data_IF_523158098693
#
_entry.id   IF_523158098693
#
_cell.length_a   1.000
_cell.length_b   1.000
_cell.length_c   1.000
_cell.angle_alpha   90.00
_cell.angle_beta   90.00
_cell.angle_gamma   90.00
#
_symmetry.space_group_name_H-M   'P 1'
#
loop_
_entity.id
_entity.type
_entity.pdbx_description
1 polymer ?
#
# COMPACT_ATOMS: atom_id res chain seq x y z
N UNK A 1 10.61 9.33 -26.16
CA UNK A 1 11.89 9.26 -25.22
C UNK A 1 11.46 10.19 -24.11
N UNK A 2 11.49 9.69 -22.74
CA UNK A 2 11.96 9.83 -21.34
C UNK A 2 11.76 8.68 -20.71
N UNK A 3 12.42 7.79 -20.86
CA UNK A 3 12.70 7.08 -19.60
C UNK A 3 13.47 7.64 -17.99
N UNK A 4 12.51 7.25 -17.43
CA UNK A 4 13.08 7.15 -16.11
C UNK A 4 12.74 6.13 -14.83
N UNK A 5 13.44 5.19 -14.80
CA UNK A 5 13.13 3.87 -14.22
C UNK A 5 14.09 4.37 -12.78
N UNK A 6 13.30 5.17 -12.04
CA UNK A 6 13.84 5.59 -10.52
C UNK A 6 13.72 4.48 -9.39
N UNK A 7 14.76 3.82 -9.58
CA UNK A 7 14.75 2.93 -8.65
C UNK A 7 14.20 3.59 -6.59
N UNK A 8 13.89 3.32 -6.29
CA UNK A 8 13.16 4.23 -5.19
C UNK A 8 12.73 3.19 -4.16
N UNK A 9 13.13 3.13 -2.66
CA UNK A 9 13.05 2.11 -1.60
C UNK A 9 11.59 2.01 -1.83
N UNK A 10 11.39 1.22 -1.41
CA UNK A 10 9.83 0.36 -1.10
C UNK A 10 9.44 1.20 0.58
N UNK A 11 9.31 2.76 0.09
CA UNK A 11 8.50 3.36 1.46
C UNK A 11 7.97 4.35 0.83
N UNK A 12 6.75 4.67 1.32
CA UNK A 12 5.63 5.97 0.58
C UNK A 12 5.08 5.35 -0.28
N UNK A 13 3.28 5.04 -0.07
CA UNK A 13 2.56 4.68 -1.29
C UNK A 13 2.65 5.79 -1.69
N UNK A 14 3.11 5.51 -3.33
CA UNK A 14 2.81 6.51 -4.46
C UNK A 14 1.37 6.93 -4.67
N UNK A 15 1.44 8.10 -4.77
CA UNK A 15 -0.28 9.01 -5.00
C UNK A 15 -0.56 8.53 -5.91
N UNK A 16 -1.84 7.31 -6.56
CA UNK A 16 -2.16 7.25 -7.66
C UNK A 16 -2.40 8.83 -8.39
N UNK A 17 -1.73 8.93 -9.66
CA UNK A 17 -2.11 10.34 -9.93
C UNK A 17 -3.27 10.71 -10.98
N UNK A 18 -4.36 11.65 -10.91
CA UNK A 18 -5.59 11.94 -11.08
C UNK A 18 -6.15 11.22 -11.82
N UNK A 19 -5.87 10.22 -13.13
CA UNK A 19 -6.55 9.78 -14.04
C UNK A 19 -7.22 8.79 -13.67
N UNK A 20 -7.53 8.08 -12.76
CA UNK A 20 -8.53 7.27 -12.39
C UNK A 20 -9.80 7.65 -11.46
N UNK A 21 -9.98 8.64 -11.06
CA UNK A 21 -11.23 9.40 -10.48
C UNK A 21 -11.10 10.76 -11.04
N UNK A 22 -12.46 10.66 -10.57
CA UNK A 22 -13.12 12.57 -10.94
C UNK A 22 -13.48 13.36 -9.77
N UNK A 23 -13.24 14.50 -9.01
CA UNK A 23 -14.01 14.93 -7.88
C UNK A 23 -15.39 15.79 -8.77
N UNK A 24 -16.59 15.39 -8.49
CA UNK A 24 -17.53 15.95 -8.34
C UNK A 24 -18.05 16.62 -7.24
N UNK A 25 -18.87 17.57 -7.22
CA UNK A 25 -18.79 18.78 -6.00
C UNK A 25 -20.63 17.78 -5.55
N UNK A 26 -20.86 17.44 -6.24
CA UNK A 26 -22.09 16.36 -6.26
C UNK A 26 -22.52 15.17 -5.37
N UNK A 27 -21.27 14.69 -6.24
CA UNK A 27 -20.83 12.84 -5.90
C UNK A 27 -19.99 13.02 -5.66
N UNK A 28 -19.17 13.38 -4.89
CA UNK A 28 -17.72 12.96 -4.67
C UNK A 28 -16.88 12.56 -5.63
N UNK A 29 -16.00 11.51 -5.13
CA UNK A 29 -14.95 10.90 -6.56
C UNK A 29 -15.60 9.68 -7.03
N UNK A 30 -15.64 9.88 -8.60
CA UNK A 30 -16.03 9.01 -9.30
C UNK A 30 -15.00 8.22 -10.25
N UNK A 31 -14.96 6.86 -10.35
CA UNK A 31 -13.88 6.13 -10.88
C UNK A 31 -14.57 6.00 -12.40
N UNK A 32 -13.08 6.82 -13.44
CA UNK A 32 -13.71 6.70 -14.57
C UNK A 32 -13.11 5.23 -15.53
N UNK A 33 -13.07 4.28 -14.46
CA UNK A 33 -12.68 2.75 -15.39
C UNK A 33 -14.10 2.57 -16.43
N UNK A 34 -13.81 1.86 -17.23
CA UNK A 34 -14.94 1.65 -18.19
C UNK A 34 -15.42 0.53 -17.75
N UNK A 35 -16.78 1.20 -17.57
CA UNK A 35 -18.33 -0.12 -17.24
C UNK A 35 -17.89 0.14 -15.52
N UNK A 36 -17.35 0.65 -15.16
CA UNK A 36 -17.00 1.38 -13.39
C UNK A 36 -17.92 2.46 -13.28
N UNK A 37 -19.31 2.17 -12.61
CA UNK A 37 -20.08 3.56 -12.32
C UNK A 37 -20.10 3.64 -10.91
N UNK A 38 -19.05 3.01 -10.23
CA UNK A 38 -18.99 3.39 -8.51
C UNK A 38 -18.31 5.00 -8.54
N UNK A 39 -19.66 5.79 -6.86
CA UNK A 39 -19.00 6.91 -6.82
C UNK A 39 -18.58 7.01 -5.04
N UNK A 40 -17.27 7.38 -4.64
CA UNK A 40 -16.98 7.71 -2.94
C UNK A 40 -17.11 8.95 -2.42
N UNK A 41 -17.86 8.99 -1.47
CA UNK A 41 -17.77 10.19 -0.92
C UNK A 41 -16.23 10.91 -0.12
N UNK A 42 -15.11 10.28 -0.36
CA UNK A 42 -13.61 10.17 0.23
C UNK A 42 -13.04 10.05 -0.80
N UNK A 43 -12.02 10.39 -1.05
CA UNK A 43 -10.47 10.41 -2.27
C UNK A 43 -10.03 8.99 -1.96
N UNK A 44 -9.74 8.57 -0.52
CA UNK A 44 -9.23 7.28 0.07
C UNK A 44 -9.69 5.75 -0.35
N UNK A 45 -11.09 6.08 -0.22
CA UNK A 45 -12.35 5.31 -1.23
C UNK A 45 -12.27 5.09 -2.32
N UNK A 46 -12.36 5.98 -3.06
CA UNK A 46 -11.98 5.86 -4.15
C UNK A 46 -10.60 5.32 -4.85
N UNK A 47 -9.47 5.62 -4.06
CA UNK A 47 -8.27 4.87 -4.73
C UNK A 47 -8.15 3.79 -4.59
N UNK A 48 -8.52 3.46 -2.96
CA UNK A 48 -9.06 2.00 -2.50
C UNK A 48 -9.41 1.14 -3.58
N UNK A 49 -10.53 1.84 -4.03
CA UNK A 49 -11.20 0.46 -4.82
C UNK A 49 -10.63 0.44 -6.13
N UNK A 50 -10.02 1.70 -7.18
CA UNK A 50 -9.39 1.19 -8.36
C UNK A 50 -8.08 0.40 -8.36
N UNK A 51 -7.43 0.76 -6.78
CA UNK A 51 -6.16 -0.52 -6.38
C UNK A 51 -6.67 -1.95 -6.22
N UNK A 52 -8.00 -2.27 -5.91
CA UNK A 52 -8.70 -3.58 -5.63
C UNK A 52 -8.95 -4.35 -6.82
N UNK A 53 -9.98 -3.08 -7.84
CA UNK A 53 -10.97 -4.08 -8.80
C UNK A 53 -10.12 -3.26 -9.96
N UNK A 54 -9.23 -2.19 -10.24
CA UNK A 54 -8.90 -2.11 -11.50
C UNK A 54 -7.08 -1.95 -11.99
N UNK A 55 -6.65 -1.96 -10.71
CA UNK A 55 -4.68 -1.74 -10.98
C UNK A 55 -4.82 -3.63 -10.92
N UNK A 56 -3.37 -4.03 -12.07
CA UNK A 56 -3.21 -4.96 -11.85
C UNK A 56 -1.29 -5.38 -12.06
N UNK A 57 -1.04 -6.24 -11.38
CA UNK A 57 0.03 -6.86 -11.05
C UNK A 57 1.52 -5.37 -10.62
N UNK A 58 2.17 -5.16 -10.80
CA UNK A 58 2.98 -3.78 -10.71
C UNK A 58 1.86 -2.57 -10.28
N UNK A 59 1.62 -2.26 -10.76
CA UNK A 59 0.44 -1.17 -10.38
C UNK A 59 -0.70 -0.87 -9.02
N UNK A 60 -0.44 -2.66 -9.08
CA UNK A 60 -0.97 -2.54 -7.58
C UNK A 60 -0.47 -1.86 -6.63
N UNK A 61 -0.74 -0.96 -5.53
CA UNK A 61 -0.28 -0.37 -4.58
C UNK A 61 -0.76 -1.53 -3.18
N UNK A 62 0.10 -1.42 -2.63
CA UNK A 62 0.27 -2.75 -1.23
C UNK A 62 1.42 -1.83 -0.13
N UNK A 63 0.80 -2.19 0.93
CA UNK A 63 1.77 -1.23 2.00
C UNK A 63 2.31 -2.63 2.74
N UNK A 64 3.23 -2.69 2.63
CA UNK A 64 4.20 -4.08 3.67
C UNK A 64 4.76 -3.27 4.70
N UNK A 65 4.48 -4.00 5.93
CA UNK A 65 4.63 -3.20 7.41
C UNK A 65 6.57 -3.81 7.23
N UNK A 66 6.76 -2.78 7.73
CA UNK A 66 8.68 -2.20 7.99
C UNK A 66 9.23 -3.00 9.42
N UNK A 67 8.41 -3.45 10.21
CA UNK A 67 8.70 -3.59 11.09
C UNK A 67 9.08 -5.25 11.32
N UNK A 68 7.39 -6.12 11.31
CA UNK A 68 7.64 -6.99 11.37
C UNK A 68 8.01 -7.85 10.01
N UNK A 69 7.35 -7.16 8.82
CA UNK A 69 7.72 -7.99 7.46
C UNK A 69 7.37 -8.87 6.69
N UNK A 70 6.39 -9.37 7.69
CA UNK A 70 5.48 -9.95 7.23
C UNK A 70 4.03 -10.06 6.97
N UNK A 71 3.66 -8.52 7.11
CA UNK A 71 2.03 -8.24 6.61
C UNK A 71 2.38 -7.17 5.73
N UNK A 72 0.94 -7.54 4.70
CA UNK A 72 0.92 -6.84 2.98
C UNK A 72 -0.43 -6.58 3.42
N UNK A 73 -0.88 -5.19 2.98
CA UNK A 73 -2.45 -5.16 2.75
C UNK A 73 -2.15 -4.27 1.69
N UNK A 74 -3.61 -3.61 0.93
CA UNK A 74 -3.29 -2.55 -0.07
C UNK A 74 -4.32 -1.50 0.62
N UNK A 75 -4.21 -1.90 2.27
CA UNK A 75 -5.41 -0.42 3.03
C UNK A 75 -4.14 0.16 4.20
N UNK A 76 -3.99 1.33 3.81
CA UNK A 76 -3.14 2.32 4.94
C UNK A 76 -3.78 2.36 6.51
N UNK A 77 -4.84 2.35 6.58
CA UNK A 77 -5.70 1.97 7.90
C UNK A 77 -5.58 0.78 8.12
N UNK A 78 -4.96 -0.08 7.75
CA UNK A 78 -5.24 -1.72 8.27
C UNK A 78 -3.33 -1.66 8.66
N UNK A 79 -2.49 -1.43 7.61
CA UNK A 79 -0.95 -1.21 8.29
C UNK A 79 -1.00 -0.17 9.38
N UNK A 80 -1.43 0.31 9.24
CA UNK A 80 -1.53 1.24 10.88
C UNK A 80 -2.36 0.99 11.54
N UNK A 81 -2.71 0.43 11.85
CA UNK A 81 -3.45 -0.75 13.13
C UNK A 81 -2.92 -1.90 13.20
N UNK A 82 -1.91 -2.48 12.56
CA UNK A 82 -1.40 -3.37 12.35
C UNK A 82 -0.18 -3.55 13.17
N UNK A 83 0.47 -1.79 12.83
CA UNK A 83 1.63 -1.87 13.88
C UNK A 83 1.10 -1.84 15.27
N UNK A 84 0.05 -1.71 15.45
CA UNK A 84 0.14 -1.76 17.01
C UNK A 84 -0.39 -3.00 17.66
N UNK A 85 -0.62 -4.06 16.84
CA UNK A 85 -0.93 -5.54 17.31
C UNK A 85 -0.02 -5.90 17.79
N UNK A 86 -0.06 -6.60 19.11
CA UNK A 86 0.62 -7.73 19.31
C UNK A 86 1.39 -8.63 18.55
N UNK A 87 0.81 -9.13 17.72
CA UNK A 87 1.25 -10.20 16.87
C UNK A 87 2.22 -9.22 15.83
N UNK A 88 1.81 -8.01 14.95
CA UNK A 88 3.08 -7.51 14.80
C UNK A 88 4.24 -7.08 15.90
N UNK A 89 4.17 -6.74 16.85
CA UNK A 89 5.44 -6.45 18.10
C UNK A 89 6.08 -8.13 18.58
N UNK A 90 5.43 -8.98 18.01
CA UNK A 90 5.99 -10.54 18.66
C UNK A 90 6.67 -10.82 17.19
N UNK A 91 5.83 -10.63 15.82
CA UNK A 91 6.83 -11.06 14.75
C UNK A 91 8.35 -10.42 14.45
N UNK A 92 8.30 -8.56 15.01
CA UNK A 92 9.35 -7.85 14.76
C UNK A 92 10.55 -7.85 15.27
N UNK A 93 9.98 -8.43 16.99
CA UNK A 93 11.43 -9.51 17.83
C UNK A 93 12.03 -9.90 16.94
N UNK A 94 10.95 -11.57 16.89
CA UNK A 94 11.60 -12.52 16.15
C UNK A 94 12.30 -12.18 15.15
N UNK A 95 12.18 -11.13 14.12
CA UNK A 95 13.19 -10.87 13.21
C UNK A 95 14.09 -10.45 13.58
N UNK A 96 13.96 -9.39 14.30
CA UNK A 96 15.37 -8.61 15.22
C UNK A 96 15.96 -10.03 15.40
N UNK A 97 15.75 -11.14 16.56
CA UNK A 97 16.57 -12.16 17.15
C UNK A 97 16.68 -12.64 15.80
N UNK A 98 16.58 -13.27 14.88
CA UNK A 98 16.76 -13.96 13.81
C UNK A 98 18.03 -12.98 12.92
N UNK A 99 18.10 -11.94 12.67
CA UNK A 99 19.28 -11.08 12.38
C UNK A 99 20.26 -11.11 12.96
N UNK A 100 20.17 -11.07 14.26
CA UNK A 100 21.21 -11.18 15.19
C UNK A 100 22.01 -12.32 15.00
N UNK A 101 21.06 -13.61 14.94
CA UNK A 101 21.98 -15.17 14.98
C UNK A 101 23.03 -15.34 13.91
N UNK A 102 22.21 -14.89 12.48
CA UNK A 102 22.64 -14.84 11.45
C UNK A 102 23.88 -14.32 11.45
N UNK A 103 24.05 -12.81 11.86
CA UNK A 103 25.19 -12.06 12.38
C UNK A 103 26.67 -12.40 13.03
N UNK A 104 25.92 -13.52 13.97
CA UNK A 104 27.13 -13.55 14.73
C UNK A 104 27.30 -15.29 14.00
N UNK A 105 26.81 -15.94 13.03
CA UNK A 105 27.71 -17.11 12.67
C UNK A 105 28.40 -16.76 10.83
N UNK A 106 28.43 -15.14 10.67
CA UNK A 106 29.60 -15.36 9.87
C UNK A 106 31.20 -14.19 10.57
N UNK A 107 31.39 -14.71 11.62
CA UNK A 107 32.31 -13.80 12.21
C UNK A 107 33.04 -15.58 12.96
#
# INVERSE_FOLDING_TARGET
MNSAFFNLPHTSAVRMEPNNFTRTPETGYRCLWHDCNKTFTTNYRATTHYNNFHASGRERMVYTCDQCGEYTTPYESAISRHKKSQKCISNSIRRQLFDRTQYASTL
#
